data_IF_635082599742
#
_entry.id   IF_635082599742
#
_cell.length_a   1.000
_cell.length_b   1.000
_cell.length_c   1.000
_cell.angle_alpha   90.00
_cell.angle_beta   90.00
_cell.angle_gamma   90.00
#
_symmetry.space_group_name_H-M   'P 1'
#
loop_
_entity.id
_entity.type
_entity.pdbx_description
1 polymer ?
#
# COMPACT_ATOMS: atom_id res chain seq x y z
N UNK A 1 3.13 7.14 5.11
CA UNK A 1 1.85 6.26 4.74
C UNK A 1 0.49 6.58 5.01
N UNK A 2 0.11 6.35 6.25
CA UNK A 2 -1.13 6.58 6.99
C UNK A 2 -1.63 7.88 6.18
N UNK A 3 -1.11 8.81 6.85
CA UNK A 3 -1.47 10.18 6.30
C UNK A 3 -2.12 10.58 4.65
N UNK A 4 -1.75 9.80 3.66
CA UNK A 4 -2.54 9.87 2.40
C UNK A 4 -3.62 8.62 2.07
N UNK A 5 -3.59 8.00 2.76
CA UNK A 5 -4.61 7.30 2.72
C UNK A 5 -5.82 8.07 3.13
N UNK A 6 -5.41 8.30 4.63
CA UNK A 6 -6.59 9.40 5.63
C UNK A 6 -6.91 10.38 4.31
N UNK A 7 -5.97 11.35 3.28
CA UNK A 7 -6.75 12.75 2.53
C UNK A 7 -7.74 11.57 1.12
N UNK A 8 -7.02 10.87 0.82
CA UNK A 8 -7.72 10.00 -0.07
C UNK A 8 -9.35 9.22 0.52
N UNK A 9 -9.23 8.59 1.88
CA UNK A 9 -11.04 8.22 2.07
C UNK A 9 -11.34 9.57 2.14
N UNK A 10 -11.12 10.72 2.94
CA UNK A 10 -11.98 11.68 3.13
C UNK A 10 -12.28 12.49 1.74
N UNK A 11 -11.29 12.56 0.65
CA UNK A 11 -12.45 13.03 -0.56
C UNK A 11 -13.01 12.02 -0.97
N UNK A 12 -12.78 10.83 -0.85
CA UNK A 12 -14.29 9.83 -1.36
C UNK A 12 -15.24 10.54 -0.43
N UNK A 13 -15.51 9.80 0.49
CA UNK A 13 -16.30 10.12 1.27
C UNK A 13 -16.16 10.72 3.07
N UNK A 14 -16.77 11.31 3.41
CA UNK A 14 -16.28 11.56 4.94
C UNK A 14 -16.77 10.52 5.54
N UNK A 15 -18.29 10.26 5.11
CA UNK A 15 -19.17 9.12 6.05
C UNK A 15 -18.52 7.88 5.71
N UNK A 16 -17.87 7.32 4.91
CA UNK A 16 -17.19 6.42 4.77
C UNK A 16 -15.78 6.07 5.76
N UNK A 17 -15.04 7.37 5.40
CA UNK A 17 -14.14 8.06 6.52
C UNK A 17 -14.31 7.29 7.90
N UNK A 18 -15.26 8.23 7.98
CA UNK A 18 -15.84 7.91 9.92
C UNK A 18 -16.20 6.85 10.41
N UNK A 19 -16.91 6.17 9.55
CA UNK A 19 -17.48 4.74 9.40
C UNK A 19 -15.76 3.52 9.93
N UNK A 20 -14.80 3.67 8.60
CA UNK A 20 -13.85 2.98 8.79
C UNK A 20 -12.95 3.01 10.39
N UNK A 21 -12.95 4.38 11.07
CA UNK A 21 -11.97 5.27 12.27
C UNK A 21 -13.00 4.66 13.41
N UNK A 22 -14.32 4.66 13.14
CA UNK A 22 -15.51 4.11 14.55
C UNK A 22 -15.11 2.76 14.56
N UNK A 23 -14.64 2.03 13.82
CA UNK A 23 -14.91 0.69 13.64
C UNK A 23 -13.87 0.10 14.08
N UNK A 24 -12.61 0.59 14.68
CA UNK A 24 -12.07 -0.10 14.98
C UNK A 24 -12.15 -0.32 17.11
N UNK A 25 -12.73 0.70 16.89
CA UNK A 25 -13.11 0.56 18.61
C UNK A 25 -14.46 -0.36 18.96
N UNK A 26 -15.45 -0.55 17.89
CA UNK A 26 -16.33 -1.73 17.86
C UNK A 26 -15.71 -3.14 17.91
N UNK A 27 -14.46 -3.16 17.11
CA UNK A 27 -14.12 -4.17 16.82
C UNK A 27 -13.17 -4.47 17.89
N UNK A 28 -12.42 -3.59 18.88
CA UNK A 28 -12.12 -3.68 20.39
C UNK A 28 -13.11 -4.26 21.11
N UNK A 29 -14.40 -3.28 21.13
CA UNK A 29 -15.05 -3.54 22.49
C UNK A 29 -15.86 -5.20 22.67
N UNK A 30 -16.05 -5.47 20.88
CA UNK A 30 -16.79 -6.90 20.79
C UNK A 30 -15.64 -8.10 21.09
N UNK A 31 -14.36 -7.38 20.65
CA UNK A 31 -13.08 -8.54 21.35
C UNK A 31 -12.85 -8.93 22.32
N UNK A 32 -13.42 -7.96 23.17
CA UNK A 32 -13.35 -8.18 24.79
C UNK A 32 -14.41 -8.85 25.47
N UNK A 33 -15.59 -9.05 24.91
CA UNK A 33 -16.59 -9.87 25.12
C UNK A 33 -16.75 -11.38 25.17
N UNK A 34 -17.26 -11.93 26.39
CA UNK A 34 -17.27 -13.50 26.22
C UNK A 34 -17.61 -14.13 24.79
N UNK A 35 -17.19 -14.78 23.99
CA UNK A 35 -17.70 -15.32 22.64
C UNK A 35 -17.34 -14.08 21.68
N UNK A 36 -16.69 -13.21 22.00
CA UNK A 36 -16.76 -12.17 20.74
C UNK A 36 -15.76 -12.24 19.78
N UNK A 37 -14.50 -13.12 19.49
CA UNK A 37 -13.64 -13.69 18.93
C UNK A 37 -14.64 -14.67 18.05
N UNK A 38 -15.11 -15.69 18.69
CA UNK A 38 -16.33 -16.20 17.91
C UNK A 38 -16.88 -15.52 16.64
N UNK A 39 -18.06 -14.05 17.34
CA UNK A 39 -19.00 -13.65 16.96
C UNK A 39 -17.74 -12.70 15.78
N UNK A 40 -17.10 -12.16 15.91
CA UNK A 40 -15.88 -11.05 14.76
C UNK A 40 -15.48 -12.33 13.64
N UNK A 41 -14.83 -13.32 14.21
CA UNK A 41 -14.66 -14.85 13.14
C UNK A 41 -15.84 -14.87 12.11
N UNK A 42 -17.26 -14.93 12.79
CA UNK A 42 -18.42 -15.06 11.79
C UNK A 42 -18.88 -13.96 11.06
N UNK A 43 -18.61 -12.51 11.43
CA UNK A 43 -19.07 -11.91 11.10
C UNK A 43 -18.32 -10.97 9.78
N UNK A 44 -16.53 -11.54 10.12
CA UNK A 44 -15.82 -11.19 9.08
C UNK A 44 -15.83 -12.78 7.74
N UNK A 45 -16.24 -13.47 7.67
CA UNK A 45 -15.95 -15.14 7.49
C UNK A 45 -14.83 -15.71 7.72
N UNK A 46 -14.08 -15.55 8.40
CA UNK A 46 -12.71 -15.90 8.97
C UNK A 46 -12.94 -17.38 8.79
N UNK A 47 -12.06 -17.71 8.10
CA UNK A 47 -12.32 -19.47 8.48
C UNK A 47 -11.10 -20.52 9.58
N UNK A 48 -10.75 -19.76 9.91
CA UNK A 48 -10.73 -20.35 11.72
C UNK A 48 -10.66 -19.36 12.77
N UNK A 49 -11.09 -20.04 13.91
CA UNK A 49 -11.13 -18.87 15.17
C UNK A 49 -10.35 -17.86 15.07
N UNK A 50 -10.65 -16.44 15.43
CA UNK A 50 -9.61 -15.63 15.64
C UNK A 50 -8.99 -16.14 17.47
N UNK A 51 -7.71 -15.59 16.98
CA UNK A 51 -6.50 -16.04 18.48
C UNK A 51 -6.68 -14.88 18.75
N UNK A 52 -6.78 -13.53 18.07
CA UNK A 52 -6.23 -12.55 19.06
C UNK A 52 -7.03 -11.20 18.32
N UNK A 53 -7.64 -10.10 18.51
CA UNK A 53 -8.00 -8.79 17.93
C UNK A 53 -7.00 -8.40 16.98
N UNK A 54 -5.84 -8.32 17.36
CA UNK A 54 -4.68 -7.89 16.71
C UNK A 54 -4.49 -9.00 15.14
N UNK A 55 -4.91 -10.19 15.45
CA UNK A 55 -5.00 -10.66 14.06
C UNK A 55 -6.18 -10.02 12.93
N UNK A 56 -7.44 -9.46 13.18
CA UNK A 56 -8.29 -9.21 12.75
C UNK A 56 -7.94 -7.74 12.23
N UNK A 57 -7.29 -7.13 13.36
CA UNK A 57 -6.99 -6.02 13.29
C UNK A 57 -5.82 -5.58 12.08
N UNK A 58 -4.69 -6.45 12.30
CA UNK A 58 -3.53 -6.11 11.20
C UNK A 58 -4.54 -6.48 9.31
N UNK A 59 -5.16 -7.96 9.60
CA UNK A 59 -5.95 -8.03 8.31
C UNK A 59 -6.33 -7.07 7.57
N UNK A 60 -7.57 -6.12 8.32
CA UNK A 60 -7.87 -5.14 7.98
C UNK A 60 -7.05 -4.00 7.53
N UNK A 61 -5.88 -3.45 8.31
CA UNK A 61 -5.18 -2.40 7.73
C UNK A 61 -3.93 -2.97 6.97
N UNK A 62 -3.98 -4.23 6.72
CA UNK A 62 -3.06 -4.51 5.56
C UNK A 62 -4.04 -4.29 4.21
N UNK A 63 -5.06 -4.81 4.39
CA UNK A 63 -6.11 -4.39 2.53
C UNK A 63 -6.41 -2.95 2.93
N UNK A 64 -6.51 -2.18 3.70
CA UNK A 64 -6.70 -0.43 3.79
C UNK A 64 -5.43 -0.22 2.93
N UNK A 65 -4.01 -0.13 3.51
CA UNK A 65 -3.16 0.26 2.89
C UNK A 65 -2.53 -0.92 1.48
N UNK A 66 -3.07 -2.03 0.64
CA UNK A 66 -2.89 -1.77 -0.16
C UNK A 66 -3.81 -1.51 -1.30
N UNK A 67 -4.96 -0.98 -0.51
CA UNK A 67 -5.80 -0.42 -1.38
C UNK A 67 -5.47 1.19 -1.58
N UNK A 68 -4.50 1.42 -0.94
CA UNK A 68 -3.64 2.72 -1.01
C UNK A 68 -3.35 2.78 -1.99
N UNK A 69 -2.15 1.59 -2.19
CA UNK A 69 -1.26 1.95 -3.49
C UNK A 69 -1.77 1.85 -4.36
N UNK A 70 -2.76 0.61 -4.81
CA UNK A 70 -3.39 0.17 -6.13
C UNK A 70 -4.66 0.79 -6.28
N UNK A 71 -5.12 2.38 -6.37
CA UNK A 71 -6.03 2.62 -6.22
C UNK A 71 -5.97 3.39 -8.00
N UNK A 72 -5.95 2.53 -8.36
CA UNK A 72 -5.89 2.77 -10.49
C UNK A 72 -7.76 3.42 -10.64
N UNK A 73 -7.45 3.80 -11.25
CA UNK A 73 -8.67 4.27 -12.12
C UNK A 73 -9.27 3.14 -13.20
N UNK A 74 -8.31 2.20 -13.06
CA UNK A 74 -9.09 0.79 -14.14
C UNK A 74 -8.57 -0.31 -13.90
N UNK A 75 -9.55 -1.64 -13.64
CA UNK A 75 -8.89 -2.65 -13.30
C UNK A 75 -7.93 -3.01 -13.47
N UNK A 76 -7.40 -4.10 -12.08
CA UNK A 76 -5.72 -4.81 -12.47
C UNK A 76 -6.01 -5.89 -11.48
N UNK A 77 -4.98 -6.49 -12.09
CA UNK A 77 -4.67 -7.69 -11.18
C UNK A 77 -3.58 -8.06 -10.73
N UNK A 78 -3.07 -7.33 -9.70
CA UNK A 78 -1.34 -7.15 -9.37
C UNK A 78 -1.39 -7.77 -8.16
N UNK A 79 -1.78 -7.15 -7.42
CA UNK A 79 -1.93 -7.88 -5.42
C UNK A 79 -3.24 -8.60 -5.50
N UNK A 80 -4.47 -8.15 -5.94
CA UNK A 80 -5.47 -9.16 -6.22
C UNK A 80 -6.08 -8.22 -7.22
N UNK A 81 -7.36 -9.09 -7.85
CA UNK A 81 -8.46 -9.11 -8.72
C UNK A 81 -8.98 -7.41 -8.12
N UNK A 82 -9.05 -6.40 -8.76
CA UNK A 82 -9.51 -5.34 -8.31
C UNK A 82 -10.57 -4.61 -9.87
N UNK A 83 -11.26 -3.68 -9.08
CA UNK A 83 -12.28 -2.74 -10.21
C UNK A 83 -11.36 -1.78 -10.20
N UNK A 84 -11.49 -0.64 -11.07
CA UNK A 84 -11.11 0.57 -10.98
C UNK A 84 -12.00 1.35 -10.15
N UNK A 85 -10.79 2.41 -9.68
CA UNK A 85 -10.91 3.60 -8.27
C UNK A 85 -11.47 2.60 -7.11
N UNK A 86 -10.43 1.60 -6.96
CA UNK A 86 -11.23 0.32 -5.67
C UNK A 86 -11.56 1.01 -4.78
N UNK A 87 -10.64 2.62 -3.84
CA UNK A 87 -11.07 3.11 -2.72
C UNK A 87 -12.53 3.50 -2.95
N UNK A 88 -12.95 4.42 -4.04
CA UNK A 88 -14.35 4.74 -4.43
C UNK A 88 -15.25 3.73 -4.42
N UNK A 89 -15.38 2.52 -4.46
CA UNK A 89 -16.13 1.43 -4.85
C UNK A 89 -16.20 0.86 -2.94
N UNK A 90 -15.00 0.82 -2.48
CA UNK A 90 -14.91 0.24 -0.91
C UNK A 90 -15.95 1.57 -0.32
N UNK A 91 -15.90 2.70 -0.40
CA UNK A 91 -16.61 3.80 0.18
C UNK A 91 -18.40 3.90 0.25
N UNK A 92 -18.60 3.65 -1.42
CA UNK A 92 -19.64 3.27 -2.07
C UNK A 92 -20.49 2.17 -1.49
N UNK A 93 -19.94 1.03 -0.74
CA UNK A 93 -20.13 0.06 -0.68
C UNK A 93 -20.81 -0.01 0.73
N UNK A 94 -19.50 0.77 1.76
CA UNK A 94 -19.82 1.51 2.82
C UNK A 94 -21.40 1.84 2.99
N UNK A 95 -21.19 3.05 2.17
CA UNK A 95 -22.33 4.26 2.14
C UNK A 95 -23.44 3.66 1.45
N UNK A 96 -24.03 2.68 0.91
CA UNK A 96 -25.05 2.02 0.13
C UNK A 96 -26.11 1.24 1.15
N UNK A 97 -25.31 1.18 2.44
CA UNK A 97 -25.80 0.01 3.34
C UNK A 97 -27.39 0.83 4.26
N UNK A 98 -28.31 0.08 4.38
CA UNK A 98 -29.20 0.85 5.26
C UNK A 98 -28.68 1.61 6.32
N UNK A 99 -29.19 2.28 7.04
CA UNK A 99 -28.99 3.19 8.83
C UNK A 99 -29.05 1.94 9.33
N UNK A 100 -30.03 0.53 9.60
CA UNK A 100 -29.58 -0.20 10.26
C UNK A 100 -28.78 -1.03 10.14
N UNK A 101 -28.00 -1.09 9.17
CA UNK A 101 -26.89 -2.02 8.89
C UNK A 101 -25.53 -1.54 10.07
N UNK A 102 -24.46 -2.63 10.96
CA UNK A 102 -23.84 -2.58 11.68
C UNK A 102 -22.74 -1.61 11.00
N UNK A 103 -21.69 -1.43 12.03
CA UNK A 103 -20.87 -0.68 11.52
C UNK A 103 -19.80 -2.31 10.42
N UNK A 104 -19.51 -3.03 11.62
CA UNK A 104 -18.88 -4.67 11.40
C UNK A 104 -19.44 -4.98 10.16
N UNK A 105 -20.80 -4.72 9.78
CA UNK A 105 -21.21 -5.23 8.77
C UNK A 105 -20.79 -4.47 7.08
N UNK A 106 -20.24 -3.05 7.55
CA UNK A 106 -20.38 -2.09 6.86
C UNK A 106 -19.02 -2.25 6.22
N UNK A 107 -18.03 -2.35 7.18
CA UNK A 107 -16.73 -2.64 7.24
C UNK A 107 -16.75 -4.12 6.30
N UNK A 108 -17.11 -5.21 6.73
CA UNK A 108 -16.88 -6.47 5.83
C UNK A 108 -17.45 -6.45 4.48
N UNK A 109 -18.41 -5.74 3.89
CA UNK A 109 -18.86 -5.55 2.33
C UNK A 109 -17.59 -4.36 1.80
N UNK A 110 -17.41 -3.10 2.94
CA UNK A 110 -15.94 -2.70 1.81
C UNK A 110 -15.12 -3.01 1.87
N UNK A 111 -14.14 -4.13 2.41
CA UNK A 111 -13.14 -4.91 2.43
C UNK A 111 -13.18 -5.93 1.40
N UNK A 112 -14.74 -6.51 1.08
CA UNK A 112 -14.39 -7.39 0.21
C UNK A 112 -14.54 -6.59 -1.00
N UNK A 113 -14.33 -5.71 -1.72
CA UNK A 113 -13.70 -5.15 -2.12
C UNK A 113 -12.33 -5.16 -2.84
N UNK A 114 -11.38 -5.91 -1.57
CA UNK A 114 -9.72 -6.28 -1.41
C UNK A 114 -10.05 -7.33 -1.89
N UNK A 115 -10.71 -8.59 -0.95
CA UNK A 115 -10.24 -10.02 -0.43
C UNK A 115 -11.27 -10.59 -1.45
N UNK A 116 -12.24 -10.19 -1.43
CA UNK A 116 -13.29 -10.65 -2.60
C UNK A 116 -14.31 -10.36 -3.46
N UNK A 117 -13.39 -9.46 -4.34
CA UNK A 117 -14.33 -8.48 -5.59
C UNK A 117 -14.73 -9.81 -6.69
N UNK A 118 -14.35 -10.94 -7.09
CA UNK A 118 -14.77 -11.83 -7.74
C UNK A 118 -15.88 -12.75 -7.29
N UNK A 119 -15.98 -12.63 -5.75
CA UNK A 119 -17.28 -13.13 -4.84
C UNK A 119 -16.81 -15.02 -4.92
N UNK A 120 -15.62 -15.38 -5.38
CA UNK A 120 -15.17 -16.70 -5.28
C UNK A 120 -14.79 -17.26 -3.66
N UNK A 121 -14.29 -16.37 -3.01
CA UNK A 121 -13.96 -16.33 -1.90
C UNK A 121 -15.23 -17.24 -0.61
N UNK A 122 -15.07 -18.27 0.06
CA UNK A 122 -16.84 -18.90 0.91
C UNK A 122 -16.05 -18.17 2.13
N UNK A 123 -14.56 -18.10 2.60
CA UNK A 123 -14.20 -17.36 3.72
C UNK A 123 -12.65 -17.06 3.97
N UNK A 124 -12.19 -15.96 4.70
CA UNK A 124 -11.00 -15.68 4.61
C UNK A 124 -10.03 -16.38 5.68
N UNK A 125 -8.99 -17.56 5.11
CA UNK A 125 -7.53 -17.74 6.05
C UNK A 125 -6.86 -16.56 5.83
N UNK A 126 -6.38 -16.00 7.14
CA UNK A 126 -5.10 -15.42 7.84
C UNK A 126 -4.07 -15.88 7.65
N UNK A 127 -3.94 -17.00 7.57
CA UNK A 127 -2.32 -17.67 7.27
C UNK A 127 -2.04 -18.08 6.23
N UNK A 128 -3.03 -17.30 4.93
CA UNK A 128 -2.33 -17.31 3.71
C UNK A 128 -1.73 -16.55 3.15
N UNK A 129 -0.52 -17.35 2.61
CA UNK A 129 0.29 -16.01 1.97
C UNK A 129 0.79 -16.11 0.29
N UNK A 130 -0.23 -15.51 -0.29
CA UNK A 130 -0.17 -15.48 -1.68
C UNK A 130 0.42 -15.07 -2.24
N UNK A 131 1.72 -14.18 -1.73
CA UNK A 131 2.53 -13.68 -2.29
C UNK A 131 3.95 -13.74 -1.84
N UNK A 132 3.99 -14.78 -0.91
CA UNK A 132 5.49 -14.95 -0.22
C UNK A 132 6.08 -13.55 0.56
N UNK A 133 5.31 -13.32 1.01
CA UNK A 133 5.25 -12.10 1.82
C UNK A 133 6.71 -13.18 3.02
N UNK A 134 6.47 -14.28 3.09
CA UNK A 134 7.51 -14.80 4.36
C UNK A 134 8.96 -13.79 4.22
N UNK A 135 9.63 -14.11 2.80
CA UNK A 135 10.72 -13.58 2.83
C UNK A 135 10.89 -11.70 2.77
N UNK A 136 9.94 -11.14 2.49
CA UNK A 136 9.84 -9.85 2.73
C UNK A 136 9.96 -9.33 4.32
N UNK A 137 8.98 -10.00 4.92
CA UNK A 137 9.07 -10.04 6.50
C UNK A 137 11.02 -10.42 7.30
N UNK A 138 11.21 -11.20 6.58
CA UNK A 138 12.44 -11.51 6.93
C UNK A 138 13.87 -10.39 6.64
N UNK A 139 13.38 -9.63 5.61
CA UNK A 139 14.28 -8.91 4.79
C UNK A 139 14.00 -7.53 6.32
N UNK A 140 12.97 -7.07 6.28
CA UNK A 140 12.62 -6.23 7.56
C UNK A 140 12.88 -6.09 8.99
N UNK A 141 12.96 -7.51 8.86
CA UNK A 141 13.74 -8.25 10.69
C UNK A 141 15.35 -7.97 10.36
N UNK A 142 16.04 -7.81 9.00
CA UNK A 142 17.34 -7.48 9.18
C UNK A 142 17.59 -6.50 8.99
N UNK A 143 17.42 -5.88 7.66
CA UNK A 143 18.10 -4.54 6.99
C UNK A 143 17.05 -3.70 6.64
N UNK A 144 15.78 -3.93 6.65
CA UNK A 144 14.79 -3.17 5.64
C UNK A 144 13.54 -2.45 6.81
N UNK A 145 14.18 -2.29 7.69
CA UNK A 145 13.67 -1.78 8.97
C UNK A 145 12.85 -0.49 8.61
N UNK A 146 11.60 -0.07 8.29
CA UNK A 146 10.40 1.15 8.03
C UNK A 146 9.87 1.81 9.27
N UNK A 147 10.06 2.10 10.29
CA UNK A 147 9.72 2.72 11.36
C UNK A 147 8.72 2.98 11.07
N UNK A 148 7.22 2.83 11.18
CA UNK A 148 5.78 3.22 10.72
C UNK A 148 5.33 4.07 12.19
N UNK A 149 4.23 4.71 11.94
CA UNK A 149 3.74 5.47 13.27
C UNK A 149 2.10 6.23 12.93
N UNK A 150 1.07 5.80 13.37
CA UNK A 150 -0.25 6.16 12.95
C UNK A 150 -0.51 6.70 14.53
N UNK A 151 -1.53 7.94 14.24
CA UNK A 151 -1.65 8.89 14.76
C UNK A 151 -3.93 9.12 14.91
N UNK A 152 -4.35 9.18 15.59
CA UNK A 152 -6.01 9.05 15.15
C UNK A 152 -6.13 10.68 15.09
N UNK A 153 -5.76 11.58 14.93
CA UNK A 153 -5.93 12.93 14.41
C UNK A 153 -5.97 12.90 13.06
N UNK A 154 -4.63 12.74 12.56
CA UNK A 154 -4.25 12.50 11.34
C UNK A 154 -4.33 11.19 10.41
N UNK A 155 -4.84 10.18 10.97
CA UNK A 155 -5.11 8.79 10.30
C UNK A 155 -6.76 8.44 10.89
N UNK A 156 -6.73 7.29 9.95
CA UNK A 156 -7.90 7.02 10.59
C UNK A 156 -7.70 5.42 11.33
N UNK A 157 -7.16 4.92 11.28
CA UNK A 157 -5.69 4.01 12.02
C UNK A 157 -5.78 3.65 13.39
N UNK A 158 -5.74 3.81 14.24
CA UNK A 158 -5.55 3.20 15.91
C UNK A 158 -4.07 3.76 16.28
N UNK A 159 -3.90 4.86 17.06
CA UNK A 159 -2.53 5.30 17.76
C UNK A 159 -1.75 3.85 17.39
N UNK A 160 -0.74 3.86 16.82
CA UNK A 160 0.79 2.83 17.36
C UNK A 160 2.00 3.72 16.72
N UNK A 161 2.65 3.39 17.59
CA UNK A 161 4.05 3.92 17.84
C UNK A 161 4.87 2.92 17.63
N UNK A 162 6.07 2.78 16.57
CA UNK A 162 7.15 2.07 16.62
C UNK A 162 7.81 2.41 17.71
N UNK A 163 8.26 0.59 18.05
CA UNK A 163 9.25 0.48 19.41
C UNK A 163 10.32 -0.44 18.85
N UNK A 164 11.42 0.18 18.69
CA UNK A 164 12.70 -0.88 18.18
C UNK A 164 12.72 -2.08 19.20
N UNK A 165 12.40 -2.14 20.30
CA UNK A 165 12.83 -3.18 21.34
C UNK A 165 11.85 -4.42 21.05
N UNK A 166 10.86 -3.70 20.57
CA UNK A 166 9.67 -4.90 20.73
C UNK A 166 9.65 -5.74 19.25
N UNK A 167 10.14 -4.96 18.03
CA UNK A 167 10.46 -5.39 16.81
C UNK A 167 11.76 -5.92 16.91
N UNK A 168 12.69 -6.09 17.47
CA UNK A 168 13.48 -7.19 17.68
C UNK A 168 13.45 -8.31 18.18
N UNK A 169 12.72 -8.30 19.26
CA UNK A 169 11.64 -9.44 20.68
C UNK A 169 11.00 -10.01 19.29
N UNK A 170 10.36 -9.55 18.67
CA UNK A 170 9.28 -10.14 17.43
C UNK A 170 10.88 -10.58 16.47
N UNK A 171 11.48 -9.90 16.12
CA UNK A 171 12.17 -10.75 14.90
C UNK A 171 13.12 -11.80 15.51
N UNK A 172 13.79 -12.00 16.89
CA UNK A 172 14.01 -12.58 17.24
C UNK A 172 13.60 -13.67 17.62
N UNK A 173 12.28 -14.14 18.03
CA UNK A 173 11.27 -14.97 18.59
C UNK A 173 10.98 -15.91 16.34
N UNK A 174 10.83 -15.17 15.77
CA UNK A 174 10.29 -15.72 14.41
C UNK A 174 11.16 -16.42 13.50
N UNK A 175 12.19 -15.38 13.72
CA UNK A 175 13.30 -15.18 12.59
C UNK A 175 15.00 -15.71 13.30
N UNK A 176 14.65 -15.79 14.46
CA UNK A 176 16.39 -15.67 14.82
C UNK A 176 17.35 -14.68 14.75
N UNK A 177 16.31 -13.55 14.09
CA UNK A 177 17.67 -12.55 13.84
C UNK A 177 17.83 -11.43 14.56
N UNK A 178 18.38 -10.75 14.35
CA UNK A 178 18.47 -9.30 15.35
C UNK A 178 18.45 -8.20 14.46
N UNK A 179 17.79 -7.32 14.06
CA UNK A 179 17.43 -6.24 13.26
C UNK A 179 18.91 -5.22 13.47
N UNK A 180 19.20 -4.59 11.81
CA UNK A 180 20.33 -3.60 12.21
C UNK A 180 19.59 -2.48 11.09
N UNK A 181 19.43 -1.51 12.58
CA UNK A 181 18.21 -0.34 11.93
C UNK A 181 19.18 0.44 11.18
N UNK A 182 20.78 0.86 11.92
CA UNK A 182 21.06 1.59 10.58
C UNK A 182 21.71 1.35 9.17
N UNK A 183 21.91 -0.28 9.14
CA UNK A 183 22.55 -0.69 8.46
C UNK A 183 22.28 -0.25 6.35
N UNK A 184 20.94 0.31 6.36
CA UNK A 184 20.71 0.88 5.28
C UNK A 184 21.03 2.34 4.85
N UNK A 185 21.09 3.09 6.21
CA UNK A 185 21.40 4.58 6.32
C UNK A 185 22.61 4.81 6.17
N UNK A 186 23.29 3.71 6.13
CA UNK A 186 25.06 3.95 6.83
C UNK A 186 25.10 3.20 4.87
N UNK A 187 25.21 2.66 4.79
CA UNK A 187 25.35 2.04 3.51
C UNK A 187 25.38 2.80 2.19
N UNK A 188 23.86 3.09 2.47
CA UNK A 188 23.20 4.32 0.92
C UNK A 188 23.16 5.65 1.80
N UNK A 189 23.88 5.95 2.58
CA UNK A 189 24.12 7.24 2.46
C UNK A 189 22.51 8.26 3.34
N UNK A 190 21.24 7.52 3.42
CA UNK A 190 20.52 7.93 4.79
C UNK A 190 19.99 9.38 4.05
N UNK A 191 19.72 10.06 5.31
CA UNK A 191 19.92 11.75 4.87
C UNK A 191 20.92 12.40 4.39
N UNK A 192 22.12 11.96 4.20
CA UNK A 192 23.20 12.22 2.71
C UNK A 192 22.83 11.76 1.54
N UNK A 193 21.99 11.41 0.90
CA UNK A 193 21.47 9.88 0.37
C UNK A 193 22.03 11.04 -1.30
N UNK A 194 21.70 12.66 -0.99
CA UNK A 194 21.65 12.92 -2.69
C UNK A 194 23.31 13.39 -2.93
N UNK A 195 24.38 13.47 -1.22
CA UNK A 195 25.77 13.64 -1.52
C UNK A 195 26.46 12.06 -1.99
N UNK A 196 25.81 11.16 -1.42
CA UNK A 196 26.08 9.49 -1.87
C UNK A 196 25.76 9.10 -3.17
N UNK A 197 24.52 9.82 -3.74
CA UNK A 197 24.12 9.07 -5.33
C UNK A 197 24.91 10.34 -6.23
N UNK A 198 25.07 11.32 -5.74
CA UNK A 198 26.25 12.41 -6.75
C UNK A 198 27.43 11.69 -7.01
N UNK A 199 28.28 10.82 -5.59
CA UNK A 199 28.95 10.73 -5.88
C UNK A 199 29.32 9.25 -7.02
N UNK A 200 28.28 8.15 -6.31
CA UNK A 200 28.88 7.42 -7.08
C UNK A 200 27.47 6.67 -8.37
N UNK A 201 26.37 7.09 -7.79
CA UNK A 201 25.42 6.87 -8.89
C UNK A 201 25.64 7.64 -10.28
N UNK A 202 25.13 7.02 -11.30
CA UNK A 202 24.64 7.58 -12.81
C UNK A 202 23.42 7.01 -13.47
N UNK A 203 22.93 7.59 -14.19
CA UNK A 203 21.89 7.37 -15.53
C UNK A 203 20.26 6.39 -14.59
N UNK A 204 20.35 6.82 -13.07
CA UNK A 204 18.87 6.20 -12.31
C UNK A 204 17.76 7.63 -12.81
N UNK A 205 16.85 6.60 -12.84
CA UNK A 205 15.47 7.86 -12.74
C UNK A 205 14.26 7.57 -11.33
N UNK A 206 14.06 8.25 -10.88
CA UNK A 206 13.17 7.71 -9.76
C UNK A 206 12.06 8.28 -9.91
N UNK A 207 11.53 7.59 -10.24
CA UNK A 207 9.43 7.81 -11.27
C UNK A 207 8.56 7.69 -9.31
N UNK A 208 7.71 8.85 -9.54
CA UNK A 208 7.22 8.19 -8.44
C UNK A 208 6.01 8.82 -8.84
N UNK A 209 4.59 8.50 -8.38
CA UNK A 209 3.59 9.11 -8.16
C UNK A 209 2.67 9.54 -6.49
N UNK A 210 2.54 10.77 -7.12
CA UNK A 210 2.32 11.34 -5.32
C UNK A 210 1.10 11.00 -4.53
N UNK A 211 0.38 9.97 -5.23
CA UNK A 211 -0.88 9.88 -4.23
C UNK A 211 -0.51 8.25 -4.15
N UNK A 212 0.79 7.57 -4.39
CA UNK A 212 1.73 6.71 -3.83
C UNK A 212 1.85 6.68 -2.29
N UNK A 213 1.51 6.50 -1.41
CA UNK A 213 2.16 6.69 0.30
C UNK A 213 3.46 5.95 0.44
N UNK A 214 4.22 5.19 -0.78
CA UNK A 214 5.46 5.68 -0.08
C UNK A 214 6.50 6.68 -1.22
N UNK A 215 5.41 7.24 -1.93
CA UNK A 215 6.40 8.74 -2.37
C UNK A 215 6.89 8.85 -1.47
N UNK A 216 6.23 9.50 0.01
CA UNK A 216 7.17 10.14 0.92
C UNK A 216 8.64 10.05 1.28
N UNK A 217 8.52 8.51 0.98
CA UNK A 217 10.25 7.90 1.60
C UNK A 217 11.30 8.32 0.33
N UNK A 218 10.29 8.18 -1.08
CA UNK A 218 11.48 8.38 -2.40
C UNK A 218 12.40 9.83 -2.44
N UNK A 219 13.08 9.47 -3.64
CA UNK A 219 13.64 11.12 -4.34
C UNK A 219 12.81 11.78 -5.30
N UNK A 220 12.07 13.14 -4.74
CA UNK A 220 11.41 13.50 -5.79
C UNK A 220 11.68 14.94 -6.28
N UNK A 221 13.06 14.85 -6.33
CA UNK A 221 13.90 16.13 -7.12
C UNK A 221 15.18 15.81 -7.80
N UNK A 222 15.45 16.43 -8.92
CA UNK A 222 16.49 15.52 -9.59
C UNK A 222 18.15 15.93 -8.84
N UNK A 223 18.65 14.88 -8.72
CA UNK A 223 19.89 14.80 -7.72
C UNK A 223 21.06 15.42 -9.01
N UNK A 224 21.37 14.90 -10.09
CA UNK A 224 21.87 15.60 -11.21
C UNK A 224 21.30 15.47 -12.79
N UNK A 225 22.39 15.65 -13.52
CA UNK A 225 22.01 15.75 -15.45
C UNK A 225 21.64 14.31 -15.82
N UNK A 226 22.00 13.19 -14.95
CA UNK A 226 21.58 11.59 -15.30
C UNK A 226 21.26 10.95 -13.95
N UNK A 227 20.59 11.68 -12.88
CA UNK A 227 20.21 11.04 -11.74
C UNK A 227 18.71 12.00 -11.88
N UNK A 228 17.39 11.85 -12.17
CA UNK A 228 16.32 12.49 -12.36
C UNK A 228 15.48 11.93 -11.71
N UNK A 229 13.79 12.80 -11.05
CA UNK A 229 13.02 12.19 -10.57
C UNK A 229 11.72 12.77 -11.33
N UNK A 230 10.95 11.69 -11.86
CA UNK A 230 9.89 11.52 -12.17
C UNK A 230 8.58 11.91 -11.82
N UNK A 231 7.91 13.23 -11.10
CA UNK A 231 6.55 13.25 -10.38
C UNK A 231 5.61 13.25 -10.94
N UNK A 232 4.63 12.25 -10.69
CA UNK A 232 2.84 12.06 -11.30
C UNK A 232 2.70 13.23 -10.51
N UNK A 233 2.05 14.32 -10.34
CA UNK A 233 1.47 14.72 -9.43
C UNK A 233 -0.53 14.89 -9.35
N UNK A 234 -0.97 14.69 -10.42
CA UNK A 234 -2.22 14.49 -10.73
C UNK A 234 -2.99 13.01 -10.72
N UNK A 235 -4.12 12.91 -10.28
CA UNK A 235 -4.91 12.10 -10.23
C UNK A 235 -4.75 10.16 -10.59
N UNK A 236 -3.28 10.01 -10.89
CA UNK A 236 -3.40 8.77 -11.23
C UNK A 236 -1.93 8.25 -10.53
N UNK A 237 -0.99 8.95 -10.52
CA UNK A 237 0.29 8.69 -10.03
C UNK A 237 0.09 7.94 -8.96
N UNK A 238 0.02 6.49 -8.85
CA UNK A 238 -0.38 5.82 -7.37
C UNK A 238 0.68 4.72 -8.19
N UNK A 239 1.17 3.36 -6.52
CA UNK A 239 2.13 2.53 -6.87
C UNK A 239 2.85 2.98 -8.35
N UNK A 240 3.94 2.44 -8.43
CA UNK A 240 4.54 2.57 -9.64
C UNK A 240 4.00 2.15 -10.97
N UNK A 241 3.22 3.60 -11.34
CA UNK A 241 1.96 3.93 -12.24
C UNK A 241 2.35 4.01 -13.99
N UNK A 242 3.98 4.35 -13.42
CA UNK A 242 5.13 4.30 -14.74
C UNK A 242 5.10 3.44 -15.69
N UNK A 243 5.04 1.67 -14.53
CA UNK A 243 5.65 0.81 -15.55
C UNK A 243 4.48 -0.20 -15.78
N UNK A 244 2.85 0.27 -15.93
CA UNK A 244 1.69 -0.05 -15.84
C UNK A 244 1.79 -0.07 -17.63
N UNK A 245 1.19 -1.10 -17.77
CA UNK A 245 0.54 -1.06 -19.44
C UNK A 245 0.00 0.40 -20.08
N UNK A 246 0.12 0.73 -20.97
CA UNK A 246 -0.66 2.00 -21.55
C UNK A 246 -2.40 1.43 -22.00
N UNK A 247 -3.21 1.98 -20.85
CA UNK A 247 -4.74 1.70 -20.98
C UNK A 247 -4.76 3.33 -21.42
N UNK A 248 -6.11 3.04 -22.22
CA UNK A 248 -7.13 4.16 -22.93
C UNK A 248 -7.43 5.21 -22.18
N UNK A 249 -7.63 5.03 -20.88
CA UNK A 249 -7.79 5.94 -19.45
C UNK A 249 -6.97 6.58 -18.98
N UNK A 250 -5.52 5.82 -19.22
CA UNK A 250 -4.27 6.63 -18.40
C UNK A 250 -4.24 8.08 -19.44
N UNK A 251 -4.22 8.82 -17.89
CA UNK A 251 -3.91 10.34 -18.41
C UNK A 251 -2.67 10.64 -19.09
N UNK A 252 -2.65 11.58 -20.50
CA UNK A 252 -1.92 12.10 -21.15
C UNK A 252 -0.28 12.42 -20.57
N UNK A 253 -0.41 12.95 -18.86
CA UNK A 253 0.92 13.04 -18.32
C UNK A 253 1.87 11.82 -18.06
N UNK A 254 0.88 10.47 -17.57
CA UNK A 254 1.84 9.25 -17.34
C UNK A 254 2.37 9.24 -18.77
N UNK A 255 1.68 8.92 -19.98
CA UNK A 255 2.37 8.37 -21.19
C UNK A 255 3.18 9.27 -21.99
N UNK A 256 2.91 10.52 -21.36
CA UNK A 256 4.13 11.47 -21.82
C UNK A 256 5.49 11.73 -21.16
N UNK A 257 5.65 11.35 -19.73
CA UNK A 257 6.60 11.09 -19.01
C UNK A 257 7.33 9.84 -19.53
N UNK A 258 6.81 8.73 -19.37
CA UNK A 258 7.42 7.37 -20.19
C UNK A 258 8.02 7.94 -21.64
N UNK A 259 7.48 8.47 -22.36
CA UNK A 259 7.49 8.92 -23.89
C UNK A 259 8.64 9.67 -23.81
N UNK A 260 8.77 10.64 -23.18
CA UNK A 260 9.81 11.98 -23.12
C UNK A 260 10.81 10.96 -22.41
N UNK A 261 10.94 10.04 -21.52
CA UNK A 261 12.42 9.68 -21.65
C UNK A 261 12.99 8.84 -22.12
N UNK A 262 12.00 8.08 -23.31
CA UNK A 262 12.55 7.30 -24.31
C UNK A 262 12.38 8.05 -25.20
N UNK A 263 11.82 8.92 -25.83
CA UNK A 263 12.18 9.55 -26.96
C UNK A 263 13.64 10.32 -26.73
N UNK A 264 14.82 10.24 -28.35
CA UNK A 264 16.03 9.93 -27.60
C UNK A 264 17.28 10.73 -27.93
N UNK A 265 18.35 10.49 -27.60
CA UNK A 265 19.54 10.32 -28.78
C UNK A 265 18.84 10.21 -29.98
N UNK A 266 18.93 11.23 -30.35
CA UNK A 266 18.40 12.40 -31.77
C UNK A 266 18.63 10.59 -32.70
N UNK A 267 17.19 10.52 -33.18
CA UNK A 267 16.89 10.46 -34.50
C UNK A 267 15.33 9.96 -34.88
N UNK A 268 15.80 10.41 -36.43
CA UNK A 268 14.30 11.08 -37.10
C UNK A 268 13.18 10.00 -37.46
N UNK A 269 12.46 9.90 -37.60
CA UNK A 269 10.84 9.27 -38.71
C UNK A 269 10.99 7.72 -38.45
N UNK A 270 10.15 7.18 -38.25
CA UNK A 270 9.31 6.32 -38.20
C UNK A 270 9.37 4.95 -38.60
N UNK A 271 9.22 4.14 -37.45
CA UNK A 271 8.48 2.69 -37.67
C UNK A 271 8.08 2.33 -36.45
N UNK A 272 7.25 1.39 -36.55
CA UNK A 272 6.37 0.17 -35.37
C UNK A 272 7.81 -0.52 -35.13
N UNK A 273 7.89 -1.17 -33.74
CA UNK A 273 8.32 -1.70 -33.65
C UNK A 273 8.05 -2.37 -32.15
N UNK A 274 8.33 -4.02 -31.64
CA UNK A 274 7.95 -4.55 -30.20
C UNK A 274 9.49 -4.62 -29.70
N UNK A 275 9.71 -4.00 -28.47
CA UNK A 275 10.58 -4.39 -27.70
C UNK A 275 10.35 -5.01 -26.41
N UNK A 276 10.96 -6.40 -26.95
CA UNK A 276 11.68 -7.07 -26.16
C UNK A 276 12.99 -7.08 -25.37
N UNK A 277 12.76 -6.12 -24.34
CA UNK A 277 14.20 -6.39 -23.89
C UNK A 277 13.55 -6.02 -22.45
N UNK A 278 14.33 -7.18 -21.44
CA UNK A 278 14.88 -7.18 -20.10
C UNK A 278 15.33 -6.16 -19.08
N UNK A 279 14.42 -5.31 -18.55
CA UNK A 279 15.15 -4.34 -17.79
C UNK A 279 14.41 -4.99 -16.23
N UNK A 280 16.29 -5.11 -15.62
CA UNK A 280 16.09 -5.41 -14.25
C UNK A 280 15.93 -4.40 -13.34
N UNK A 281 14.87 -4.13 -12.77
CA UNK A 281 15.11 -2.77 -11.35
C UNK A 281 15.20 -3.42 -10.08
N UNK A 282 16.01 -3.43 -9.18
CA UNK A 282 15.70 -2.84 -7.51
C UNK A 282 14.96 -2.64 -6.97
#
# INVERSE_FOLDING_TARGET
MTSLLYHLLQRESMSCFNTIKESWDVINKVGQIDGGLAQLTKTFHICRELESIDNLSNWLESAYSYLAMVNYPYPTDFLMPLPGSPIKEVCRKIDSLPDGASVLQRIFEGISIYYNYTGKVDCFNLNDDPHGMSGWDWQACTEMIMPMASNMTTSMFPEFYYDPKSNEEQCLKDFRVKPRPTWITTEFGGHAFKSALKAFGSNIIFSNGLLDPWSGGSVLEDVSETIVALTTKKGWGKHITTILSATANMSYHCLFDIASCLTPLRMEYGQSYLANDEIFFA
#
